data_IF_453154212996
#
_entry.id   IF_453154212996
#
_cell.length_a   1.000
_cell.length_b   1.000
_cell.length_c   1.000
_cell.angle_alpha   90.00
_cell.angle_beta   90.00
_cell.angle_gamma   90.00
#
_symmetry.space_group_name_H-M   'P 1'
#
loop_
_entity.id
_entity.type
_entity.pdbx_description
1 polymer ?
#
# COMPACT_ATOMS: atom_id res chain seq x y z
N UNK A 1 -20.84 -16.96 -17.69
CA UNK A 1 -20.63 -17.78 -17.88
C UNK A 1 -21.34 -18.96 -19.49
N UNK A 2 -21.84 -18.08 -20.09
CA UNK A 2 -22.00 -18.49 -21.47
C UNK A 2 -21.25 -18.59 -22.49
N UNK A 3 -19.83 -17.79 -22.82
CA UNK A 3 -18.70 -18.64 -23.54
C UNK A 3 -17.81 -19.20 -23.77
N UNK A 4 -17.86 -19.36 -22.18
CA UNK A 4 -17.23 -20.83 -22.10
C UNK A 4 -17.84 -22.02 -22.66
N UNK A 5 -18.98 -22.54 -22.54
CA UNK A 5 -19.89 -23.60 -22.91
C UNK A 5 -19.94 -23.45 -24.50
N UNK A 6 -19.73 -22.61 -25.32
CA UNK A 6 -20.01 -22.41 -26.70
C UNK A 6 -18.52 -22.46 -27.38
N UNK A 7 -17.43 -22.27 -26.91
CA UNK A 7 -16.10 -22.87 -27.21
C UNK A 7 -15.89 -24.34 -26.75
N UNK A 8 -16.38 -24.79 -25.97
CA UNK A 8 -16.02 -26.23 -26.12
C UNK A 8 -16.71 -27.03 -26.68
N UNK A 9 -17.91 -26.61 -27.32
CA UNK A 9 -18.75 -27.58 -28.37
C UNK A 9 -18.15 -27.74 -29.75
N UNK A 10 -17.33 -27.02 -30.03
CA UNK A 10 -16.59 -26.21 -31.26
C UNK A 10 -15.47 -27.47 -31.37
N UNK A 11 -15.05 -27.72 -30.50
CA UNK A 11 -13.34 -28.08 -31.55
C UNK A 11 -13.40 -29.97 -30.69
N UNK A 12 -13.11 -30.50 -31.66
CA UNK A 12 -12.87 -32.00 -31.77
C UNK A 12 -11.80 -32.56 -31.11
N UNK A 13 -10.82 -31.93 -30.94
CA UNK A 13 -9.03 -32.39 -30.13
C UNK A 13 -8.60 -32.10 -28.91
N UNK A 14 -8.37 -32.73 -28.25
CA UNK A 14 -7.90 -32.68 -26.65
C UNK A 14 -6.98 -31.69 -27.30
N UNK A 15 -6.02 -31.21 -28.18
CA UNK A 15 -4.96 -30.69 -28.92
C UNK A 15 -5.18 -29.21 -28.45
N UNK A 16 -6.72 -28.79 -29.44
CA UNK A 16 -7.08 -27.55 -28.96
C UNK A 16 -7.61 -27.38 -28.00
N UNK A 17 -8.14 -27.87 -26.97
CA UNK A 17 -8.43 -27.76 -25.52
C UNK A 17 -7.45 -27.34 -24.70
N UNK A 18 -6.17 -27.98 -24.73
CA UNK A 18 -5.08 -27.28 -24.23
C UNK A 18 -4.47 -25.48 -25.03
N UNK A 19 -4.65 -25.60 -26.20
CA UNK A 19 -4.14 -24.27 -26.48
C UNK A 19 -5.67 -22.95 -25.97
N UNK A 20 -6.77 -23.67 -26.02
CA UNK A 20 -8.08 -22.46 -25.09
C UNK A 20 -7.67 -21.96 -24.09
N UNK A 21 -7.06 -23.04 -22.82
CA UNK A 21 -6.81 -23.12 -21.58
C UNK A 21 -5.60 -22.13 -21.49
N UNK A 22 -4.53 -22.16 -22.79
CA UNK A 22 -3.48 -21.75 -22.09
C UNK A 22 -3.90 -19.98 -22.71
N UNK A 23 -4.58 -20.22 -24.00
CA UNK A 23 -4.62 -18.74 -24.46
C UNK A 23 -6.23 -17.59 -22.95
N UNK A 24 -6.66 -18.69 -22.71
CA UNK A 24 -7.55 -17.93 -21.10
C UNK A 24 -6.73 -17.59 -20.18
N UNK A 25 -5.87 -18.74 -19.68
CA UNK A 25 -4.58 -18.27 -18.73
C UNK A 25 -3.90 -17.07 -18.88
N UNK A 26 -3.57 -17.15 -20.12
CA UNK A 26 -3.27 -15.29 -20.85
C UNK A 26 -3.39 -14.31 -20.94
N UNK A 27 -4.43 -14.34 -21.04
CA UNK A 27 -5.80 -13.44 -20.83
C UNK A 27 -6.08 -13.02 -19.24
N UNK A 28 -6.25 -13.90 -18.66
CA UNK A 28 -6.24 -13.66 -17.21
C UNK A 28 -5.09 -13.16 -16.27
N UNK A 29 -3.75 -13.45 -16.81
CA UNK A 29 -2.92 -12.88 -16.56
C UNK A 29 -2.41 -11.68 -16.90
N UNK A 30 -3.07 -11.11 -17.93
CA UNK A 30 -2.76 -9.87 -18.73
C UNK A 30 -3.31 -8.98 -17.85
N UNK A 31 -4.66 -9.52 -17.73
CA UNK A 31 -5.65 -8.88 -16.92
C UNK A 31 -5.41 -8.03 -15.31
N UNK A 32 -4.95 -9.20 -14.60
CA UNK A 32 -4.62 -9.12 -13.11
C UNK A 32 -2.96 -7.99 -13.76
N UNK A 33 -2.35 -8.28 -14.86
CA UNK A 33 -1.14 -7.36 -14.83
C UNK A 33 -1.48 -5.87 -15.09
N UNK A 34 -2.49 -5.23 -16.06
CA UNK A 34 -3.26 -4.37 -15.76
C UNK A 34 -3.95 -4.03 -14.79
N UNK A 35 -4.78 -4.46 -14.15
CA UNK A 35 -5.17 -4.05 -12.96
C UNK A 35 -4.38 -3.78 -12.34
N UNK A 36 -3.44 -4.55 -11.76
CA UNK A 36 -2.37 -4.22 -10.68
C UNK A 36 -1.53 -2.83 -11.09
N UNK A 37 -1.12 -2.30 -12.64
CA UNK A 37 -0.47 -1.63 -13.30
C UNK A 37 -1.41 -0.19 -12.98
N UNK A 38 -2.60 -0.42 -13.08
CA UNK A 38 -3.67 0.72 -12.98
C UNK A 38 -3.85 1.29 -11.50
N UNK A 39 -4.05 -0.01 -10.28
CA UNK A 39 -4.05 0.26 -9.08
C UNK A 39 -2.78 1.08 -8.82
N UNK A 40 -1.54 0.68 -9.00
CA UNK A 40 -0.17 1.43 -8.88
C UNK A 40 0.00 3.15 -9.20
N UNK A 41 -0.55 3.51 -10.72
CA UNK A 41 -0.47 4.49 -11.06
C UNK A 41 -1.85 5.60 -10.58
N UNK A 42 -2.68 4.95 -10.07
CA UNK A 42 -3.36 5.50 -8.98
C UNK A 42 -3.18 6.25 -7.38
N UNK A 43 -2.43 5.07 -7.14
CA UNK A 43 -1.56 4.96 -6.27
C UNK A 43 -0.54 6.08 -5.87
N UNK A 44 0.28 6.36 -7.13
CA UNK A 44 1.08 7.22 -7.80
C UNK A 44 0.03 8.68 -7.48
N UNK A 45 -0.95 8.81 -8.12
CA UNK A 45 -1.31 9.48 -8.48
C UNK A 45 -1.64 10.61 -7.04
N UNK A 46 -2.19 9.44 -6.41
CA UNK A 46 -2.72 9.98 -5.11
C UNK A 46 -1.50 10.98 -4.21
N UNK A 47 -0.34 9.88 -4.14
CA UNK A 47 0.55 10.70 -3.49
C UNK A 47 1.30 11.94 -3.68
N UNK A 48 0.73 12.20 -5.45
CA UNK A 48 1.22 13.48 -5.47
C UNK A 48 0.36 14.41 -5.15
N UNK A 49 -1.28 14.10 -5.01
CA UNK A 49 -1.94 14.97 -4.62
C UNK A 49 -1.59 15.31 -2.93
N UNK A 50 -1.51 14.37 -2.53
CA UNK A 50 -1.43 14.85 -0.98
C UNK A 50 0.15 15.46 -0.86
N UNK A 51 1.03 15.19 -1.85
CA UNK A 51 2.32 15.87 -1.96
C UNK A 51 2.13 17.29 -1.58
N UNK A 52 1.13 17.51 -3.05
CA UNK A 52 0.96 19.45 -3.30
C UNK A 52 0.13 19.77 -2.34
N UNK A 53 -0.68 18.90 -1.66
CA UNK A 53 -1.23 19.66 -0.15
C UNK A 53 -0.75 20.05 0.91
N UNK A 54 0.53 19.13 0.73
CA UNK A 54 1.30 19.14 2.07
C UNK A 54 2.24 20.01 2.69
N UNK A 55 1.94 20.89 3.55
CA UNK A 55 2.87 22.36 3.96
C UNK A 55 4.20 21.82 3.97
N UNK A 56 5.04 22.65 3.00
CA UNK A 56 6.61 22.72 2.62
C UNK A 56 6.69 22.79 4.27
N UNK A 57 6.63 23.62 5.37
CA UNK A 57 7.27 24.39 6.31
C UNK A 57 6.67 23.15 7.66
N UNK A 58 5.74 22.08 7.23
CA UNK A 58 6.09 21.35 7.74
C UNK A 58 7.07 19.96 8.25
N UNK A 59 7.09 19.91 9.22
CA UNK A 59 8.22 18.84 8.96
C UNK A 59 8.08 17.85 10.36
N UNK A 60 8.37 16.75 10.29
CA UNK A 60 8.44 15.84 11.80
C UNK A 60 9.41 15.33 12.19
N UNK A 61 10.15 14.93 13.26
CA UNK A 61 11.59 14.14 13.95
C UNK A 61 10.93 13.10 14.32
N UNK A 62 11.30 11.91 13.29
CA UNK A 62 11.14 10.06 13.54
C UNK A 62 11.97 9.74 14.90
N UNK A 63 11.70 8.57 15.53
CA UNK A 63 12.18 8.07 16.56
C UNK A 63 13.89 8.21 16.25
N UNK A 64 14.20 7.88 14.80
CA UNK A 64 15.33 7.55 15.27
C UNK A 64 16.22 9.09 15.02
N UNK A 65 15.64 10.07 15.20
CA UNK A 65 16.41 11.33 14.88
C UNK A 65 16.09 12.23 13.68
N UNK A 66 15.61 11.28 12.53
CA UNK A 66 15.67 11.98 11.45
C UNK A 66 14.72 12.61 10.79
N UNK A 67 15.02 13.92 10.36
CA UNK A 67 13.78 14.89 10.04
C UNK A 67 13.11 14.57 9.04
N UNK A 68 11.59 14.26 9.09
CA UNK A 68 11.29 13.97 7.50
C UNK A 68 9.69 15.36 7.45
N UNK A 69 10.24 15.24 6.06
CA UNK A 69 9.51 17.06 5.59
C UNK A 69 8.57 16.40 3.87
N UNK A 70 7.62 17.25 3.62
CA UNK A 70 7.19 17.19 2.49
C UNK A 70 7.96 15.80 1.42
N UNK A 71 9.25 16.65 1.24
CA UNK A 71 9.90 16.28 -0.22
C UNK A 71 10.25 14.48 0.16
N UNK A 72 10.48 14.13 1.31
CA UNK A 72 10.87 12.97 1.65
C UNK A 72 9.36 11.72 1.14
N UNK A 73 8.00 12.36 1.32
CA UNK A 73 6.96 11.65 0.55
C UNK A 73 7.12 11.04 -1.21
N UNK A 74 7.99 11.73 -1.82
CA UNK A 74 7.57 10.98 -2.84
C UNK A 74 8.96 10.90 -3.26
N UNK A 75 10.33 10.51 -2.14
CA UNK A 75 11.65 10.45 -2.84
C UNK A 75 11.55 8.65 -2.66
N UNK A 76 11.12 7.91 -3.91
CA UNK A 76 11.32 6.33 -4.16
C UNK A 76 10.61 5.79 -3.32
N UNK A 77 9.48 6.43 -2.63
CA UNK A 77 8.37 5.68 -1.37
C UNK A 77 7.11 5.46 -2.61
N UNK A 78 6.39 4.36 -2.27
CA UNK A 78 4.95 4.13 -3.18
C UNK A 78 4.02 3.58 -1.83
N UNK A 79 3.21 4.56 -1.80
CA UNK A 79 1.95 4.38 -1.00
C UNK A 79 1.14 2.97 -1.26
N UNK A 80 1.41 2.12 -0.10
CA UNK A 80 0.57 0.78 -0.10
C UNK A 80 -0.82 0.92 -0.17
N UNK A 81 -1.33 1.89 1.05
CA UNK A 81 -2.87 1.98 1.71
C UNK A 81 -2.83 3.70 2.18
N UNK A 82 -4.09 3.67 2.23
CA UNK A 82 -4.45 5.27 2.63
C UNK A 82 -6.21 5.12 3.05
N UNK A 83 -6.35 5.69 4.43
CA UNK A 83 -7.56 5.70 4.40
C UNK A 83 -7.75 6.43 6.01
N UNK A 84 -8.51 7.30 6.54
CA UNK A 84 -8.87 7.81 7.82
C UNK A 84 -9.00 7.29 8.83
N UNK A 85 -8.23 7.78 9.58
CA UNK A 85 -7.91 7.01 11.54
C UNK A 85 -7.68 8.05 12.29
N UNK A 86 -8.18 7.70 13.83
CA UNK A 86 -8.13 8.51 14.78
C UNK A 86 -6.75 8.20 15.61
N UNK A 87 -6.38 9.55 16.32
CA UNK A 87 -5.13 8.99 17.16
C UNK A 87 -5.86 9.57 18.27
N UNK A 88 -5.68 8.25 19.37
CA UNK A 88 -5.54 8.73 20.73
C UNK A 88 -4.39 9.26 21.41
N UNK A 89 -4.48 10.38 22.12
CA UNK A 89 -3.26 11.09 22.86
C UNK A 89 -3.98 10.16 24.57
N UNK A 90 -2.49 10.68 24.91
CA UNK A 90 -2.94 10.55 26.67
C UNK A 90 -3.52 10.60 27.33
N UNK A 91 -4.00 11.86 27.19
CA UNK A 91 -5.27 12.62 27.62
C UNK A 91 -7.03 11.75 27.31
N UNK A 92 -6.65 10.71 26.05
CA UNK A 92 -7.81 10.07 25.80
C UNK A 92 -8.66 10.72 24.95
N UNK A 93 -7.73 11.96 24.35
CA UNK A 93 -9.08 12.68 23.35
C UNK A 93 -8.24 12.18 22.02
N UNK A 94 -9.16 11.44 20.91
CA UNK A 94 -8.93 11.68 19.65
C UNK A 94 -8.96 12.72 18.51
N UNK A 95 -8.22 12.49 17.71
CA UNK A 95 -7.93 13.44 16.49
C UNK A 95 -7.58 12.62 15.09
N UNK A 96 -8.53 12.71 14.26
CA UNK A 96 -8.92 12.30 12.91
C UNK A 96 -8.14 13.01 12.32
N UNK A 97 -7.62 12.05 11.29
CA UNK A 97 -5.90 12.06 10.66
C UNK A 97 -5.88 11.21 9.13
N UNK A 98 -5.76 12.00 8.01
CA UNK A 98 -5.26 11.07 7.65
C UNK A 98 -4.10 9.89 7.67
N UNK A 99 -4.28 8.72 7.21
CA UNK A 99 -2.90 7.58 7.20
C UNK A 99 -2.77 7.51 6.20
N UNK A 100 -1.29 7.33 5.85
CA UNK A 100 -0.69 7.18 4.78
C UNK A 100 0.10 6.01 4.98
N UNK A 101 -0.03 4.89 4.85
CA UNK A 101 1.31 3.28 4.91
C UNK A 101 1.82 3.07 3.29
N UNK A 102 3.36 4.38 3.28
CA UNK A 102 4.22 4.08 2.65
C UNK A 102 4.67 2.96 2.55
N UNK A 103 5.83 2.54 1.69
CA UNK A 103 6.73 0.75 1.52
C UNK A 103 7.69 0.60 2.76
N UNK A 104 7.78 1.89 3.36
CA UNK A 104 8.90 1.85 4.41
C UNK A 104 8.71 2.75 5.58
N UNK A 105 7.41 3.49 5.67
CA UNK A 105 7.13 4.19 6.99
C UNK A 105 5.31 4.31 6.86
N UNK A 106 4.93 4.51 8.04
CA UNK A 106 3.40 4.97 8.10
C UNK A 106 3.63 6.29 8.67
N UNK A 107 2.66 7.28 7.86
CA UNK A 107 2.71 8.74 8.15
C UNK A 107 0.90 8.84 8.28
N UNK A 108 1.06 9.84 9.85
CA UNK A 108 -0.30 10.61 9.92
C UNK A 108 -0.70 12.04 9.51
N UNK A 109 -0.91 12.60 8.47
CA UNK A 109 -1.34 13.92 8.36
C UNK A 109 -2.56 14.28 8.69
N UNK A 110 -2.67 15.59 9.65
CA UNK A 110 -3.95 16.40 9.77
C UNK A 110 -3.97 17.24 8.59
N UNK A 111 -5.61 17.39 8.04
CA UNK A 111 -6.19 18.43 7.59
C UNK A 111 -6.25 19.66 8.54
N UNK A 112 -5.45 20.68 7.68
CA UNK A 112 -5.17 22.28 8.31
C UNK A 112 -5.56 22.99 7.44
N UNK A 113 -6.24 24.05 7.15
CA UNK A 113 -6.51 25.47 6.60
C UNK A 113 -6.25 25.19 4.96
N UNK A 114 -7.34 23.31 4.44
CA UNK A 114 -7.34 23.01 3.37
C UNK A 114 -5.89 22.47 2.77
N UNK A 115 -4.95 22.44 3.56
CA UNK A 115 -3.66 21.63 3.50
C UNK A 115 -3.21 20.52 4.03
N UNK A 116 -2.53 19.78 4.03
CA UNK A 116 -2.17 18.71 5.10
C UNK A 116 -0.47 19.17 5.69
N UNK A 117 -1.01 18.57 7.28
CA UNK A 117 0.63 18.90 7.68
C UNK A 117 0.49 17.61 8.93
N UNK A 118 1.72 17.09 9.00
CA UNK A 118 2.31 15.96 9.74
C UNK A 118 1.42 16.28 11.25
N UNK A 119 0.46 15.03 11.54
CA UNK A 119 -0.18 15.38 13.04
C UNK A 119 1.07 15.02 14.00
N UNK A 120 0.12 15.94 15.20
CA UNK A 120 0.84 16.16 16.46
C UNK A 120 0.32 15.38 17.39
N UNK A 121 0.88 14.39 18.18
CA UNK A 121 0.54 13.76 18.98
C UNK A 121 1.20 13.45 20.21
N UNK A 122 1.05 13.99 21.28
CA UNK A 122 1.57 14.70 22.83
C UNK A 122 3.72 14.46 22.32
N UNK A 123 3.86 14.88 21.57
CA UNK A 123 5.51 15.18 21.28
C UNK A 123 5.76 13.88 20.78
N UNK A 124 5.07 12.39 20.86
CA UNK A 124 5.41 11.47 19.64
C UNK A 124 5.77 11.70 18.32
N UNK A 125 6.37 10.94 17.62
CA UNK A 125 6.20 10.70 16.43
C UNK A 125 5.26 10.22 15.52
N UNK A 126 4.61 11.38 14.55
CA UNK A 126 3.52 10.81 13.87
C UNK A 126 3.80 9.95 12.41
N UNK A 127 5.23 10.43 12.00
CA UNK A 127 5.78 9.31 10.82
C UNK A 127 6.61 8.11 11.70
N UNK A 128 6.05 7.00 11.23
CA UNK A 128 6.79 5.62 12.45
C UNK A 128 7.21 4.94 11.07
N UNK A 129 8.53 4.15 11.54
CA UNK A 129 9.29 3.47 10.64
C UNK A 129 8.41 2.02 10.81
N UNK A 130 8.11 1.39 9.78
CA UNK A 130 8.14 -0.11 9.42
C UNK A 130 8.83 -1.10 10.11
N UNK A 131 10.15 -0.45 10.61
CA UNK A 131 11.08 -1.33 10.67
C UNK A 131 10.99 -1.34 12.23
N UNK A 132 11.23 -2.75 12.73
CA UNK A 132 10.59 -3.50 14.04
C UNK A 132 9.36 -2.55 14.56
N UNK A 133 8.25 -2.15 13.79
CA UNK A 133 7.03 -2.15 14.02
C UNK A 133 6.17 -3.33 14.75
N UNK A 134 5.46 -3.12 15.18
CA UNK A 134 4.68 -4.45 16.16
C UNK A 134 3.21 -3.95 15.99
N UNK A 135 2.34 -4.19 15.96
CA UNK A 135 1.23 -4.30 15.41
C UNK A 135 0.32 -5.03 16.66
N UNK A 136 -0.80 -4.44 17.16
CA UNK A 136 -1.46 -5.25 18.49
C UNK A 136 -3.01 -4.75 18.42
N UNK A 137 -3.53 -5.56 18.94
CA UNK A 137 -5.16 -5.05 19.22
C UNK A 137 -5.42 -4.92 20.10
N UNK A 138 -6.79 -3.84 20.13
CA UNK A 138 -6.86 -3.43 21.57
C UNK A 138 -7.81 -3.91 22.06
N UNK A 139 -7.69 -4.45 23.78
CA UNK A 139 -8.50 -5.38 24.04
C UNK A 139 -10.06 -4.85 24.78
N UNK A 140 -10.00 -3.80 25.04
CA UNK A 140 -11.21 -3.01 25.23
C UNK A 140 -11.72 -2.26 24.00
N UNK A 141 -11.13 -2.16 23.02
CA UNK A 141 -11.95 -1.20 21.91
C UNK A 141 -11.43 -1.87 20.35
N UNK A 142 -12.45 -2.77 19.83
CA UNK A 142 -12.85 -3.64 18.77
C UNK A 142 -12.00 -2.96 17.56
N UNK A 143 -11.95 -1.38 17.34
CA UNK A 143 -11.83 -0.28 16.40
C UNK A 143 -10.36 0.09 16.54
N UNK A 144 -9.38 0.13 17.78
CA UNK A 144 -8.40 0.03 18.11
C UNK A 144 -7.18 -0.84 17.67
N UNK A 145 -6.33 -0.06 17.44
CA UNK A 145 -4.69 -0.82 17.04
C UNK A 145 -3.44 -0.35 18.03
N UNK A 146 -2.64 -0.74 18.62
CA UNK A 146 -1.34 -0.53 19.32
C UNK A 146 -0.62 -0.45 18.26
N UNK A 147 -0.01 0.74 17.72
CA UNK A 147 1.79 0.38 17.11
C UNK A 147 3.11 0.48 17.76
N UNK A 148 3.64 -0.05 17.67
CA UNK A 148 4.62 -0.23 19.36
C UNK A 148 5.80 -0.32 18.15
N UNK A 149 7.13 0.84 18.19
CA UNK A 149 8.05 0.85 17.54
C UNK A 149 9.03 0.22 18.78
N UNK A 150 9.68 -0.93 18.33
CA UNK A 150 10.62 -1.81 19.24
C UNK A 150 11.88 -1.59 18.28
N UNK A 151 13.24 -2.44 19.17
CA UNK A 151 14.46 -1.94 18.77
C UNK A 151 14.75 -0.68 18.62
N UNK A 152 14.40 0.30 19.97
CA UNK A 152 15.02 1.43 19.83
C UNK A 152 15.33 1.51 21.78
N UNK A 153 15.89 2.73 21.26
CA UNK A 153 16.42 2.55 23.58
C UNK A 153 14.93 3.20 24.38
N UNK A 154 13.99 3.39 23.88
CA UNK A 154 12.89 4.10 24.44
C UNK A 154 11.37 3.36 23.30
N UNK A 155 10.98 2.43 23.31
CA UNK A 155 9.76 2.04 22.39
C UNK A 155 8.84 3.27 22.93
N UNK A 156 8.01 3.63 21.64
CA UNK A 156 6.87 4.58 21.54
C UNK A 156 5.67 3.68 21.07
N UNK A 157 4.73 3.58 22.09
CA UNK A 157 3.59 2.81 21.59
C UNK A 157 2.33 4.26 20.83
N UNK A 158 1.54 3.89 20.25
CA UNK A 158 1.04 4.97 19.61
C UNK A 158 -0.68 3.82 19.62
N UNK A 159 -1.72 4.73 19.63
CA UNK A 159 -3.09 3.71 19.80
C UNK A 159 -3.78 4.98 19.14
N UNK A 160 -4.12 3.82 17.61
CA UNK A 160 -5.08 4.79 16.49
C UNK A 160 -6.21 3.66 16.38
N UNK A 161 -7.30 4.32 16.16
CA UNK A 161 -9.04 4.11 15.68
C UNK A 161 -9.17 3.94 14.43
N UNK A 162 -9.42 2.69 14.28
CA UNK A 162 -9.82 3.04 12.51
C UNK A 162 -11.61 3.29 12.98
N UNK A 163 -12.42 3.55 11.41
CA UNK A 163 -14.10 3.55 11.75
C UNK A 163 -14.80 2.81 12.11
N UNK A 164 -14.24 1.31 12.04
CA UNK A 164 -14.70 0.08 12.15
C UNK A 164 -14.16 -0.89 12.34
N UNK A 165 -14.58 -2.02 12.85
CA UNK A 165 -13.61 -3.04 12.92
C UNK A 165 -13.23 -3.92 11.68
N UNK A 166 -13.62 -4.04 10.59
CA UNK A 166 -13.54 -4.38 9.36
C UNK A 166 -12.02 -3.59 8.87
N UNK A 167 -12.24 -2.02 9.10
CA UNK A 167 -11.63 -1.48 8.89
C UNK A 167 -10.15 -1.60 9.56
N UNK A 168 -10.18 -1.63 10.86
CA UNK A 168 -9.27 -1.93 11.77
C UNK A 168 -8.54 -3.58 11.27
N UNK A 169 -8.70 -4.48 10.78
CA UNK A 169 -8.92 -5.94 10.50
C UNK A 169 -8.19 -6.01 8.95
N UNK A 170 -8.44 -4.87 8.37
CA UNK A 170 -7.65 -4.36 6.82
C UNK A 170 -6.54 -3.70 7.28
N UNK A 171 -6.56 -2.75 8.40
CA UNK A 171 -5.08 -1.94 8.87
C UNK A 171 -4.29 -2.62 9.32
N UNK A 172 -4.60 -3.98 9.75
CA UNK A 172 -3.27 -4.06 10.77
C UNK A 172 -3.37 -5.49 9.55
N UNK A 173 -3.76 -5.98 8.81
CA UNK A 173 -3.29 -7.08 8.06
C UNK A 173 -2.56 -6.19 6.94
N UNK A 174 -2.94 -5.47 6.51
CA UNK A 174 -1.58 -4.60 5.05
C UNK A 174 -0.75 -4.26 5.93
N UNK A 175 -0.42 -3.16 7.46
CA UNK A 175 0.54 -2.61 7.81
C UNK A 175 1.55 -4.71 8.57
N UNK A 176 0.66 -5.23 8.37
CA UNK A 176 1.67 -6.57 9.09
C UNK A 176 2.50 -7.35 7.45
N UNK A 177 1.85 -7.49 6.37
CA UNK A 177 2.37 -7.82 5.27
C UNK A 177 3.63 -6.53 4.87
N UNK A 178 3.14 -5.54 4.79
CA UNK A 178 4.46 -4.36 4.75
C UNK A 178 5.23 -4.33 5.67
N UNK A 179 5.32 -4.93 6.40
CA UNK A 179 6.35 -5.06 7.91
C UNK A 179 6.94 -6.18 7.28
N UNK A 180 6.49 -7.49 7.04
CA UNK A 180 6.88 -8.71 6.73
C UNK A 180 7.59 -8.58 5.18
N UNK A 181 7.34 -7.88 4.08
CA UNK A 181 7.82 -7.64 2.94
C UNK A 181 8.85 -6.76 3.19
N UNK A 182 10.58 -7.14 3.68
CA UNK A 182 11.63 -6.32 3.61
C UNK A 182 11.64 -5.81 2.38
N UNK A 183 11.98 -4.56 2.02
CA UNK A 183 12.65 -3.90 1.15
C UNK A 183 13.75 -4.52 0.01
N UNK A 184 13.92 -6.18 0.25
CA UNK A 184 14.62 -6.54 -0.58
C UNK A 184 14.34 -7.55 -2.76
N UNK A 185 13.42 -6.87 -2.42
CA UNK A 185 12.37 -7.33 -4.17
C UNK A 185 11.83 -6.25 -4.55
N UNK A 186 12.62 -5.39 -4.94
CA UNK A 186 12.04 -3.86 -5.71
C UNK A 186 13.39 -3.44 -7.11
N UNK A 187 14.70 -4.65 -6.82
CA UNK A 187 15.36 -4.36 -8.23
C UNK A 187 14.87 -5.83 -8.98
N UNK A 188 14.59 -5.51 -10.45
CA UNK A 188 14.42 -6.81 -11.41
C UNK A 188 12.81 -6.89 -11.25
N UNK A 189 11.81 -6.20 -11.76
CA UNK A 189 10.91 -6.25 -12.81
C UNK A 189 10.71 -5.20 -13.82
N UNK A 190 11.62 -4.50 -14.25
CA UNK A 190 11.57 -3.11 -15.09
C UNK A 190 12.95 -3.86 -16.32
N UNK A 191 12.60 -4.96 -17.33
CA UNK A 191 13.06 -5.61 -18.16
C UNK A 191 12.66 -6.76 -18.74
N UNK A 192 11.04 -6.55 -19.14
CA UNK A 192 10.95 -7.81 -20.16
C UNK A 192 9.27 -7.64 -21.04
N UNK A 193 9.35 -6.33 -21.24
CA UNK A 193 8.64 -6.03 -22.33
C UNK A 193 9.18 -6.20 -23.43
N UNK A 194 9.86 -6.74 -23.99
CA UNK A 194 10.51 -6.98 -25.46
C UNK A 194 10.48 -8.32 -25.64
N UNK A 195 9.57 -9.15 -25.73
CA UNK A 195 9.14 -10.46 -26.89
C UNK A 195 7.46 -10.30 -27.20
N UNK A 196 7.10 -9.77 -28.05
CA UNK A 196 6.86 -9.77 -29.11
C UNK A 196 6.91 -9.70 -30.61
N UNK A 197 8.66 -10.11 -30.64
CA UNK A 197 8.46 -9.91 -32.09
C UNK A 197 7.33 -11.22 -33.08
N UNK A 198 6.72 -10.62 -34.04
CA UNK A 198 6.02 -10.67 -34.83
C UNK A 198 6.93 -12.24 -35.79
N UNK A 199 7.27 -12.95 -35.35
CA UNK A 199 7.60 -13.92 -36.55
C UNK A 199 6.33 -14.56 -37.59
N UNK A 200 6.20 -13.54 -38.61
CA UNK A 200 5.65 -14.41 -39.48
C UNK A 200 6.83 -14.87 -40.25
N UNK A 201 5.80 -15.96 -39.89
CA UNK A 201 6.60 -17.50 -41.09
C UNK A 201 5.48 -18.17 -41.72
N UNK A 202 5.07 -17.54 -42.96
CA UNK A 202 4.26 -17.89 -44.16
C UNK A 202 4.87 -20.01 -43.84
N UNK A 203 4.56 -21.03 -44.03
CA UNK A 203 4.50 -22.31 -44.02
C UNK A 203 4.16 -22.45 -45.57
N UNK A 204 4.65 -22.17 -46.50
CA UNK A 204 4.76 -22.95 -47.76
C UNK A 204 5.49 -24.13 -47.50
N UNK A 205 4.47 -25.30 -47.78
CA UNK A 205 4.66 -26.63 -48.30
C UNK A 205 3.44 -27.46 -48.55
#
# INVERSE_FOLDING_TARGET
>A
MCLMRFLCTLTDSEEDHGCVCEALRCVKELIMAVDSKVNEQEKKQRLREVYSRTDSKSIMRMKSGQMFAKEDLIRGRRLLHEGALQLKNSAGRLKDVQAMLLSDVLIFLQEKDQKYVFASLDQRSTVISLQNLIVREVANEERGLFLITAGIERPEMVEVLASSKEERNTWRAIIQDAIIIPSCHLQDKQDNINIISIDHKCKKI
#
